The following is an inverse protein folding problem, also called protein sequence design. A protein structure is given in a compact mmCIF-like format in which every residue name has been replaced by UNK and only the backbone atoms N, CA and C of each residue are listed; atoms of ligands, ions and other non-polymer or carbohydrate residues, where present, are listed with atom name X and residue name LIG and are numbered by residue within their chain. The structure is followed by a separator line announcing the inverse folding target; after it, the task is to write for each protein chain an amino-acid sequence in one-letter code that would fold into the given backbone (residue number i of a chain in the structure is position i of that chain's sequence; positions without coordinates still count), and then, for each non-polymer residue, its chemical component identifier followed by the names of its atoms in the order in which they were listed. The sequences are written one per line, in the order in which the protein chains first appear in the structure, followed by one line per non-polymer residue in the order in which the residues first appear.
data_IF_672431963890
#
_entry.id   IF_672431963890
#
_cell.length_a   1.000
_cell.length_b   1.000
_cell.length_c   1.000
_cell.angle_alpha   90.00
_cell.angle_beta   90.00
_cell.angle_gamma   90.00
#
_symmetry.space_group_name_H-M   'P 1'
#
loop_
_entity.id
_entity.type
_entity.pdbx_description
1 polymer ?
#
# COMPACT_ATOMS: atom_id res chain seq x y z
N UNK A 1 -21.97 0.24 14.04
CA UNK A 1 -20.96 0.11 13.29
C UNK A 1 -20.38 2.33 13.49
N UNK A 2 -19.43 2.35 14.49
CA UNK A 2 -19.17 3.46 15.02
C UNK A 2 -19.99 4.38 15.36
N UNK A 3 -20.99 3.47 16.12
CA UNK A 3 -21.85 4.02 16.97
C UNK A 3 -23.66 4.62 16.29
N UNK A 4 -23.73 4.12 15.02
CA UNK A 4 -24.78 4.15 13.96
C UNK A 4 -25.39 3.04 13.98
N UNK A 5 -26.32 2.94 14.38
CA UNK A 5 -27.61 1.52 14.01
C UNK A 5 -28.73 1.80 13.03
N UNK A 6 -28.98 0.50 13.10
CA UNK A 6 -30.41 -0.02 12.04
C UNK A 6 -29.78 0.58 10.60
N UNK A 7 -30.27 1.17 9.62
CA UNK A 7 -30.13 1.09 8.56
C UNK A 7 -29.09 1.89 8.00
N UNK A 8 -28.60 2.90 8.78
CA UNK A 8 -27.23 3.92 8.94
C UNK A 8 -26.23 2.87 8.67
N UNK A 9 -26.14 1.68 9.54
CA UNK A 9 -25.19 1.40 10.08
C UNK A 9 -24.78 0.41 8.55
N UNK A 10 -25.85 -0.09 8.40
CA UNK A 10 -26.10 -1.56 7.18
C UNK A 10 -25.67 0.08 5.55
N UNK A 11 -26.04 1.36 5.42
CA UNK A 11 -25.41 1.76 4.55
C UNK A 11 -23.97 1.44 4.17
N UNK A 12 -23.60 2.27 5.29
CA UNK A 12 -21.83 2.45 5.96
C UNK A 12 -21.07 1.39 5.68
N UNK A 13 -21.65 0.14 5.89
CA UNK A 13 -21.10 -1.71 5.78
C UNK A 13 -21.00 -1.41 4.08
N UNK A 14 -22.15 -1.38 3.61
CA UNK A 14 -22.21 -1.84 2.20
C UNK A 14 -21.35 -0.82 1.49
N UNK A 15 -21.20 0.64 1.72
CA UNK A 15 -20.73 1.60 1.65
C UNK A 15 -19.01 1.29 0.94
N UNK A 16 -18.37 0.83 2.33
CA UNK A 16 -17.04 0.59 2.66
C UNK A 16 -16.85 -0.75 1.75
N UNK A 17 -17.29 -1.88 1.76
CA UNK A 17 -17.33 -3.13 1.25
C UNK A 17 -17.61 -3.05 -0.02
N UNK A 18 -18.04 -2.16 -1.00
CA UNK A 18 -18.34 -1.72 -1.87
C UNK A 18 -16.86 -0.77 -2.65
N UNK A 19 -16.54 0.06 -2.00
CA UNK A 19 -15.22 0.46 -2.23
C UNK A 19 -14.40 -0.39 -2.36
N UNK A 20 -14.24 -1.76 -1.22
CA UNK A 20 -13.13 -2.50 -1.48
C UNK A 20 -13.51 -3.76 -2.34
N UNK A 21 -13.96 -3.61 -3.41
CA UNK A 21 -14.88 -4.54 -4.44
C UNK A 21 -15.76 -5.52 -3.92
N UNK A 22 -16.33 -5.60 -3.07
CA UNK A 22 -16.94 -6.32 -2.74
C UNK A 22 -18.48 -6.30 -2.85
N UNK A 23 -18.90 -5.58 -3.27
CA UNK A 23 -20.57 -5.33 -3.72
C UNK A 23 -21.07 -6.26 -3.92
N UNK A 24 -21.18 -7.47 -4.42
CA UNK A 24 -21.38 -8.71 -4.93
C UNK A 24 -21.38 -9.49 -4.05
N UNK A 25 -20.87 -9.42 -2.78
CA UNK A 25 -20.70 -10.00 -1.84
C UNK A 25 -20.98 -9.53 -0.45
N UNK A 26 -21.61 -8.92 -0.48
CA UNK A 26 -22.90 -8.22 1.15
C UNK A 26 -23.13 -8.70 1.50
N UNK A 27 -23.62 -10.03 1.62
CA UNK A 27 -24.89 -11.05 2.29
C UNK A 27 -24.08 -12.49 1.85
N UNK A 28 -22.83 -12.67 1.70
CA UNK A 28 -21.80 -14.05 1.13
C UNK A 28 -21.15 -14.09 2.86
N UNK A 29 -21.58 -15.31 3.60
CA UNK A 29 -20.76 -15.94 4.68
C UNK A 29 -19.53 -15.92 4.64
N UNK A 30 -18.89 -15.94 5.76
CA UNK A 30 -17.62 -15.80 5.88
C UNK A 30 -16.97 -17.48 4.83
N UNK A 31 -17.38 -18.59 4.82
CA UNK A 31 -17.13 -20.06 4.49
C UNK A 31 -17.04 -19.85 2.55
N UNK A 32 -17.92 -18.64 2.08
CA UNK A 32 -18.37 -18.53 0.47
C UNK A 32 -17.47 -17.65 0.57
N UNK A 33 -16.30 -16.67 0.93
CA UNK A 33 -15.23 -15.75 0.51
C UNK A 33 -13.98 -16.41 0.72
N UNK A 34 -13.22 -15.72 -0.76
CA UNK A 34 -11.99 -16.41 -0.74
C UNK A 34 -10.76 -15.78 0.15
N UNK A 35 -9.88 -16.39 0.51
CA UNK A 35 -8.85 -15.77 1.77
C UNK A 35 -8.76 -14.05 1.46
N UNK A 36 -8.58 -13.67 0.54
CA UNK A 36 -8.54 -12.23 -0.41
C UNK A 36 -9.64 -11.60 -0.10
N UNK A 37 -11.02 -12.26 -0.41
CA UNK A 37 -12.17 -11.63 -0.28
C UNK A 37 -12.38 -11.37 1.16
N UNK A 38 -12.25 -12.44 2.35
CA UNK A 38 -12.10 -12.38 3.59
C UNK A 38 -11.22 -11.17 4.52
N UNK A 39 -10.14 -10.59 4.15
CA UNK A 39 -9.25 -10.00 4.24
C UNK A 39 -9.41 -8.86 3.79
N UNK A 40 -10.16 -8.35 2.73
CA UNK A 40 -11.08 -7.14 2.41
C UNK A 40 -11.94 -7.26 3.65
N UNK A 41 -12.76 -7.78 3.89
CA UNK A 41 -13.47 -7.77 5.02
C UNK A 41 -12.97 -7.25 6.02
N UNK A 42 -12.04 -8.05 6.74
CA UNK A 42 -11.12 -7.50 7.66
C UNK A 42 -10.48 -6.17 7.83
N UNK A 43 -10.22 -5.66 6.31
CA UNK A 43 -9.65 -4.09 6.13
C UNK A 43 -10.74 -3.18 6.31
N UNK A 44 -12.09 -3.79 5.52
CA UNK A 44 -13.65 -2.68 5.97
C UNK A 44 -13.81 -2.34 7.55
N UNK A 45 -13.60 -4.13 8.20
CA UNK A 45 -14.00 -3.68 9.78
C UNK A 45 -12.81 -2.82 10.32
N UNK A 46 -11.53 -2.77 9.93
CA UNK A 46 -10.66 -1.61 10.61
C UNK A 46 -11.07 -0.18 10.35
N UNK A 47 -11.27 0.07 8.92
CA UNK A 47 -11.65 1.03 8.92
C UNK A 47 -13.35 1.60 9.24
N UNK A 48 -13.76 1.37 9.24
CA UNK A 48 -15.22 1.36 9.87
C UNK A 48 -15.06 2.79 10.61
N UNK A 49 -14.98 2.94 11.55
CA UNK A 49 -14.46 4.05 12.36
C UNK A 49 -13.79 5.03 11.86
N UNK A 50 -13.50 5.24 10.71
CA UNK A 50 -12.38 6.33 10.15
C UNK A 50 -10.76 6.43 11.10
N UNK A 51 -10.40 5.50 11.14
CA UNK A 51 -9.05 5.77 11.74
C UNK A 51 -7.94 5.90 10.98
N UNK A 52 -7.13 7.43 11.73
CA UNK A 52 -6.41 7.88 11.28
C UNK A 52 -4.89 6.96 10.76
N UNK A 53 -4.62 5.78 11.57
CA UNK A 53 -3.53 4.84 11.54
C UNK A 53 -4.15 3.54 11.74
N UNK A 54 -4.25 3.00 10.56
CA UNK A 54 -4.21 1.17 10.18
C UNK A 54 -2.90 0.07 11.09
N UNK A 55 -2.74 -0.90 11.71
CA UNK A 55 -2.03 -1.15 11.97
C UNK A 55 -2.15 -2.88 11.44
N UNK A 56 -1.57 -3.24 10.69
CA UNK A 56 -1.32 -4.44 9.70
C UNK A 56 -0.76 -6.20 10.51
N UNK A 57 -1.01 -6.58 11.20
CA UNK A 57 0.17 -7.67 11.50
C UNK A 57 -0.40 -8.73 10.42
N UNK A 58 0.96 -9.04 9.89
CA UNK A 58 0.94 -10.19 8.68
C UNK A 58 -0.25 -10.07 7.53
N UNK A 59 -0.94 -8.89 7.37
CA UNK A 59 -2.01 -9.16 6.54
C UNK A 59 -2.31 -10.21 5.01
N UNK A 60 -1.10 -10.43 4.69
CA UNK A 60 -0.99 -11.31 3.12
C UNK A 60 -1.01 -12.95 3.90
N UNK A 61 -0.74 -12.80 5.07
CA UNK A 61 -0.63 -14.80 6.04
C UNK A 61 -1.53 -15.89 5.27
N UNK A 62 -1.34 -16.52 5.18
CA UNK A 62 -2.06 -17.63 4.27
C UNK A 62 -2.65 -17.20 2.33
N UNK A 63 -2.64 -16.31 2.21
CA UNK A 63 -2.93 -15.95 0.43
C UNK A 63 -1.26 -16.35 -0.24
N UNK A 64 -1.62 -16.33 -1.58
CA UNK A 64 -0.79 -16.40 -2.35
C UNK A 64 0.01 -15.30 -2.71
N UNK A 65 1.25 -15.17 -3.28
CA UNK A 65 2.05 -13.92 -4.03
C UNK A 65 1.16 -12.99 -4.79
N UNK A 66 0.15 -12.86 -5.22
CA UNK A 66 -0.56 -12.28 -6.25
C UNK A 66 -1.48 -11.41 -5.36
N UNK A 67 -2.34 -12.43 -4.84
CA UNK A 67 -3.41 -11.96 -3.70
C UNK A 67 -2.88 -11.03 -2.75
N UNK A 68 -1.87 -11.41 -2.33
CA UNK A 68 -0.74 -10.63 -1.18
C UNK A 68 -0.77 -9.42 -1.60
N UNK A 69 -0.12 -9.29 -2.76
CA UNK A 69 0.33 -8.16 -3.47
C UNK A 69 -0.88 -6.98 -3.86
N UNK A 70 -2.08 -7.46 -4.15
CA UNK A 70 -3.38 -6.96 -4.34
C UNK A 70 -3.46 -5.97 -3.17
N UNK A 71 -3.40 -7.09 -2.10
CA UNK A 71 -3.93 -6.50 -0.56
C UNK A 71 -3.14 -5.56 -0.07
N UNK A 72 -1.87 -5.79 -0.29
CA UNK A 72 -0.79 -4.71 -0.26
C UNK A 72 -0.75 -3.01 -1.34
N UNK A 73 -1.32 -3.34 -2.29
CA UNK A 73 -1.24 -1.84 -3.21
C UNK A 73 -3.15 -1.39 -2.75
N UNK A 74 -3.81 -2.20 -2.10
CA UNK A 74 -5.05 -1.52 -1.78
C UNK A 74 -4.44 -0.82 -0.21
N UNK A 75 -3.90 -1.49 0.64
CA UNK A 75 -3.27 -0.99 1.92
C UNK A 75 -2.78 0.24 1.33
N UNK A 76 -2.15 0.44 0.39
CA UNK A 76 -1.09 1.46 0.11
C UNK A 76 -2.16 2.70 -0.41
N UNK A 77 -3.14 2.39 -1.64
CA UNK A 77 -3.79 3.32 -2.12
C UNK A 77 -4.66 3.92 -0.73
N UNK A 78 -5.21 2.90 0.34
CA UNK A 78 -6.24 3.63 1.44
C UNK A 78 -5.13 4.64 2.20
N UNK A 79 -3.84 4.60 2.13
CA UNK A 79 -2.64 5.30 2.91
C UNK A 79 -2.63 6.32 2.45
N UNK A 80 -2.50 6.71 0.63
CA UNK A 80 -2.08 8.01 -0.15
C UNK A 80 -3.25 8.91 0.09
N UNK A 81 -4.62 7.70 -0.48
CA UNK A 81 -6.01 8.41 -1.16
C UNK A 81 -6.51 9.48 0.02
N UNK A 82 -6.46 8.77 1.33
CA UNK A 82 -7.40 9.15 2.45
C UNK A 82 -6.69 9.74 3.35
N UNK A 83 -5.45 10.24 2.65
CA UNK A 83 -4.30 10.94 4.06
C UNK A 83 -4.26 10.08 5.20
N UNK A 84 -4.20 8.90 5.15
CA UNK A 84 -3.99 7.47 6.79
C UNK A 84 -2.40 7.51 6.94
N UNK A 85 -2.27 6.63 8.19
CA UNK A 85 -0.86 6.31 7.94
C UNK A 85 -1.05 4.49 8.27
N UNK A 86 -0.35 3.51 7.53
CA UNK A 86 -0.77 2.02 7.21
C UNK A 86 0.92 1.86 8.47
N UNK A 87 0.69 1.18 9.07
CA UNK A 87 2.09 0.57 9.92
C UNK A 87 1.51 -1.23 9.05
N UNK A 88 2.68 -2.12 8.17
CA UNK A 88 2.49 -3.39 8.23
C UNK A 88 3.66 -3.84 8.95
N UNK A 89 3.71 -5.39 9.74
CA UNK A 89 4.02 -6.18 9.92
C UNK A 89 4.80 -7.06 9.47
N UNK A 90 5.23 -7.95 8.50
CA UNK A 90 5.72 -8.60 7.60
C UNK A 90 6.96 -9.66 7.56
N UNK A 91 6.71 -10.56 7.56
CA UNK A 91 8.10 -11.05 6.80
C UNK A 91 8.26 -11.67 5.74
N UNK A 92 7.30 -10.93 4.72
CA UNK A 92 7.30 -11.10 3.07
C UNK A 92 8.07 -10.03 2.46
N UNK A 93 9.68 -10.47 2.58
CA UNK A 93 10.12 -9.65 1.54
C UNK A 93 9.49 -8.87 0.07
N UNK A 94 8.90 -9.81 -0.68
CA UNK A 94 8.52 -9.38 -1.82
C UNK A 94 6.94 -7.86 -1.87
N UNK A 95 6.97 -7.98 -0.29
CA UNK A 95 5.80 -6.40 -0.62
C UNK A 95 6.29 -5.03 -0.04
N UNK A 96 8.02 -5.14 0.20
CA UNK A 96 9.01 -4.08 0.12
C UNK A 96 8.34 -3.22 -0.67
N UNK A 97 8.52 -3.62 -2.08
CA UNK A 97 8.04 -2.33 -2.93
C UNK A 97 7.26 -1.50 -3.15
N UNK A 98 6.06 -1.59 -2.47
CA UNK A 98 4.71 -1.61 -1.99
C UNK A 98 4.91 -0.21 -0.98
N UNK A 99 5.74 -0.51 0.19
CA UNK A 99 6.33 0.51 1.08
C UNK A 99 6.78 1.72 0.62
N UNK A 100 6.31 3.04 1.30
CA UNK A 100 7.02 4.23 1.60
C UNK A 100 8.72 4.50 2.33
N UNK A 101 8.54 3.37 3.29
CA UNK A 101 9.50 3.15 4.18
C UNK A 101 9.94 1.86 4.67
N UNK A 102 10.96 1.11 4.98
CA UNK A 102 11.06 0.34 5.71
C UNK A 102 12.20 -0.17 6.62
N UNK A 103 11.40 -0.71 8.12
CA UNK A 103 12.63 -0.99 8.92
C UNK A 103 12.59 -2.19 8.96
N UNK A 104 13.81 -2.68 9.55
CA UNK A 104 14.19 -4.00 9.77
C UNK A 104 14.16 -3.99 11.76
N UNK A 105 13.52 -5.14 11.93
CA UNK A 105 13.63 -5.57 13.10
C UNK A 105 14.18 -7.11 13.53
N UNK A 106 15.42 -6.87 14.49
CA UNK A 106 15.41 -8.17 14.35
C UNK A 106 16.64 -8.18 16.11
N UNK A 107 15.92 -9.12 16.65
CA UNK A 107 16.46 -9.61 18.36
C UNK A 107 15.94 -8.26 19.23
N UNK A 108 14.29 -7.92 18.78
CA UNK A 108 13.47 -6.60 19.64
C UNK A 108 14.48 -5.71 19.02
N UNK A 109 15.75 -5.42 18.40
CA UNK A 109 16.01 -4.02 18.07
C UNK A 109 15.98 -3.38 16.69
N UNK A 110 15.48 -2.31 16.07
CA UNK A 110 15.57 -1.55 15.11
C UNK A 110 17.15 -1.76 14.60
N UNK A 111 16.80 -2.22 13.20
CA UNK A 111 18.41 -2.43 12.22
C UNK A 111 18.61 -0.97 11.75
N UNK A 112 18.06 -1.33 10.53
CA UNK A 112 18.32 -0.43 8.97
C UNK A 112 16.80 0.22 8.97
N UNK A 113 16.57 1.25 8.38
CA UNK A 113 15.65 2.17 7.85
C UNK A 113 15.81 2.71 6.04
N UNK A 114 15.12 1.90 5.45
CA UNK A 114 15.22 2.89 4.27
C UNK A 114 13.75 3.59 3.63
N UNK A 115 13.89 4.22 2.79
CA UNK A 115 13.48 5.31 2.40
C UNK A 115 13.35 4.53 1.03
N UNK A 116 11.92 4.23 0.25
CA UNK A 116 12.00 3.82 -1.10
C UNK A 116 11.46 5.17 -1.70
N UNK A 117 11.78 4.94 -3.30
CA UNK A 117 11.31 5.66 -4.29
C UNK A 117 10.61 5.02 -5.23
N UNK A 118 10.34 5.69 -6.43
CA UNK A 118 9.67 4.14 -7.81
C UNK A 118 10.26 5.40 -8.52
N UNK A 119 11.04 4.98 -9.32
CA UNK A 119 11.76 5.48 -10.77
C UNK A 119 10.50 6.19 -11.40
N UNK A 120 10.20 7.17 -11.91
CA UNK A 120 9.53 8.08 -12.78
C UNK A 120 9.44 6.93 -14.34
N UNK A 121 10.53 6.52 -14.78
CA UNK A 121 10.14 5.87 -16.23
C UNK A 121 9.60 5.01 -16.40
N UNK A 122 10.27 3.83 -15.34
CA UNK A 122 10.27 2.35 -15.25
C UNK A 122 9.31 1.88 -13.93
N UNK A 123 8.75 2.85 -13.20
CA UNK A 123 8.00 2.53 -12.10
C UNK A 123 8.75 1.29 -11.24
N UNK A 124 9.95 0.97 -11.44
CA UNK A 124 10.77 -0.10 -10.43
C UNK A 124 11.06 1.18 -9.65
N UNK A 125 10.71 0.08 -7.89
CA UNK A 125 11.10 0.59 -6.66
C UNK A 125 12.48 0.72 -6.28
N UNK A 126 12.53 1.68 -6.02
CA UNK A 126 14.56 1.60 -5.54
C UNK A 126 14.66 2.29 -4.01
N UNK A 127 15.60 2.01 -3.54
CA UNK A 127 15.88 2.48 -2.35
C UNK A 127 16.62 3.30 -2.61
N UNK A 128 16.11 5.10 -1.82
CA UNK A 128 17.06 6.22 -2.19
C UNK A 128 18.52 6.15 -1.68
N UNK A 129 18.93 5.49 -0.74
CA UNK A 129 20.07 5.51 -0.65
C UNK A 129 21.08 4.62 -1.18
N UNK A 130 20.60 3.82 -2.01
CA UNK A 130 21.05 2.60 -3.08
C UNK A 130 20.76 3.02 -4.27
N UNK A 131 20.18 3.82 -4.92
CA UNK A 131 20.00 4.22 -6.39
C UNK A 131 20.98 4.50 -7.22
N UNK A 132 20.69 4.42 -8.29
CA UNK A 132 21.86 3.95 -9.08
C UNK A 132 22.29 5.36 -9.64
N UNK A 133 21.12 6.44 -9.80
CA UNK A 133 21.23 7.86 -9.77
C UNK A 133 20.17 8.71 -9.12
N UNK A 134 20.10 10.18 -9.48
CA UNK A 134 19.22 10.72 -8.62
C UNK A 134 19.48 12.10 -9.24
N UNK A 135 18.16 12.82 -9.48
CA UNK A 135 18.24 14.15 -10.04
C UNK A 135 17.26 14.59 -9.76
N UNK A 136 17.68 16.39 -9.14
CA UNK A 136 16.78 17.62 -8.79
C UNK A 136 16.17 17.89 -10.00
N UNK A 137 14.60 18.34 -9.74
CA UNK A 137 14.55 19.22 -10.85
C UNK A 137 12.93 20.05 -9.92
N UNK A 138 12.95 21.31 -10.41
CA UNK A 138 12.36 21.92 -9.65
C UNK A 138 11.82 21.95 -8.02
N UNK A 139 13.04 21.70 -7.21
CA UNK A 139 13.50 21.02 -5.79
C UNK A 139 12.41 20.30 -5.26
N UNK A 140 12.35 18.65 -6.39
CA UNK A 140 12.15 17.45 -6.36
C UNK A 140 13.19 16.55 -6.88
N UNK A 141 13.61 16.10 -5.52
CA UNK A 141 14.98 14.60 -5.84
C UNK A 141 13.71 13.46 -6.36
N UNK A 142 14.21 13.30 -7.98
CA UNK A 142 13.97 11.76 -8.24
C UNK A 142 15.09 10.79 -8.60
N UNK A 143 14.83 9.64 -7.90
CA UNK A 143 15.86 8.30 -7.71
C UNK A 143 15.64 7.28 -8.55
N UNK A 144 16.39 7.10 -9.29
CA UNK A 144 16.50 5.69 -10.39
C UNK A 144 17.19 4.41 -10.95
N UNK A 145 16.88 3.62 -11.01
CA UNK A 145 17.25 2.11 -11.29
C UNK A 145 18.45 1.87 -11.70
N UNK A 146 18.65 3.06 -12.64
CA UNK A 146 19.88 2.77 -13.61
C UNK A 146 20.45 4.29 -14.28
N UNK A 147 21.32 4.71 -14.67
CA UNK A 147 21.56 5.67 -15.48
C UNK A 147 20.94 5.90 -16.46
N UNK A 148 20.47 4.59 -17.55
CA UNK A 148 19.39 4.92 -18.73
C UNK A 148 18.26 5.67 -18.24
N UNK A 149 17.60 5.03 -16.71
CA UNK A 149 16.41 5.76 -16.77
C UNK A 149 16.66 7.03 -16.70
N UNK A 150 17.54 7.65 -15.75
CA UNK A 150 17.84 9.20 -15.24
C UNK A 150 18.07 9.91 -16.33
N UNK A 151 19.05 8.83 -17.79
CA UNK A 151 19.18 9.88 -18.53
C UNK A 151 18.20 10.04 -20.02
N UNK A 152 16.87 8.88 -19.79
CA UNK A 152 15.63 9.28 -20.63
C UNK A 152 14.58 10.17 -19.90
N UNK A 153 14.58 10.77 -18.58
CA UNK A 153 13.65 11.53 -17.90
C UNK A 153 14.08 12.84 -18.09
N UNK A 154 15.52 12.89 -18.16
CA UNK A 154 16.31 14.29 -18.45
C UNK A 154 16.23 14.81 -19.83
N UNK A 155 16.04 14.18 -20.47
CA UNK A 155 15.74 14.27 -21.83
C UNK A 155 14.25 14.61 -22.23
N UNK A 156 13.29 13.99 -21.49
CA UNK A 156 11.51 14.64 -21.61
C UNK A 156 11.48 16.17 -21.13
N UNK A 157 12.49 16.04 -19.97
CA UNK A 157 12.31 17.38 -19.45
C UNK A 157 12.74 18.47 -19.79
N UNK A 158 13.73 18.26 -21.10
CA UNK A 158 14.23 19.40 -21.68
C UNK A 158 13.74 19.55 -23.16
N UNK A 159 12.72 18.61 -23.30
CA UNK A 159 11.76 18.34 -24.77
C UNK A 159 10.42 19.71 -24.28
N UNK A 160 10.42 19.47 -22.83
CA UNK A 160 8.90 20.01 -22.44
C UNK A 160 8.86 21.40 -22.12
N UNK A 161 9.76 22.40 -22.34
CA UNK A 161 10.57 23.36 -21.95
C UNK A 161 10.25 24.00 -23.46
#
# INVERSE_FOLDING_TARGET
LAGAQGREARKRASDLLTDLGLRERLNFLPEKLSGGEKQRVAIARALVNDPAIILADEPTANLDSKIGHEIMRLLRRIAKEQNRSVVIVSHDQRIKDIADRVLWLEDGQFKEMVTMAIDPVCGMSVEREKAAAALEVGGITYYFCSKGCRAEFEGEQLKGR
#
